data_IF_315892552603
#
_entry.id   IF_315892552603
#
_cell.length_a   1.000
_cell.length_b   1.000
_cell.length_c   1.000
_cell.angle_alpha   90.00
_cell.angle_beta   90.00
_cell.angle_gamma   90.00
#
_symmetry.space_group_name_H-M   'P 1'
#
loop_
_entity.id
_entity.type
_entity.pdbx_description
1 polymer ?
#
# COMPACT_ATOMS: atom_id res chain seq x y z
N UNK A 1 23.53 -18.07 7.79
CA UNK A 1 22.21 -18.08 8.20
C UNK A 1 21.56 -16.71 8.33
N UNK A 2 20.15 -16.85 7.76
CA UNK A 2 19.89 -15.65 7.40
C UNK A 2 18.82 -15.23 8.52
N UNK A 3 19.51 -14.44 9.28
CA UNK A 3 18.58 -13.85 10.29
C UNK A 3 17.77 -12.50 10.11
N UNK A 4 17.55 -12.84 9.09
CA UNK A 4 16.45 -11.54 9.16
C UNK A 4 14.94 -11.85 9.30
N UNK A 5 13.94 -12.10 10.48
CA UNK A 5 13.23 -12.29 10.85
C UNK A 5 12.29 -11.44 11.01
N UNK A 6 11.41 -10.73 10.32
CA UNK A 6 10.73 -9.92 9.96
C UNK A 6 9.26 -10.15 11.24
N UNK A 7 8.97 -9.19 11.96
CA UNK A 7 8.04 -9.45 13.08
C UNK A 7 6.45 -9.64 12.08
N UNK A 8 5.69 -10.78 12.09
CA UNK A 8 4.76 -11.44 11.39
C UNK A 8 3.45 -10.89 12.30
N UNK A 9 2.19 -10.79 11.65
CA UNK A 9 0.67 -10.58 12.59
C UNK A 9 0.38 -9.25 11.95
N UNK A 10 0.93 -8.71 10.90
CA UNK A 10 0.34 -7.20 10.34
C UNK A 10 -0.44 -7.42 9.09
N UNK A 11 -1.67 -7.69 9.19
CA UNK A 11 -2.74 -8.74 8.05
C UNK A 11 -2.76 -7.15 7.16
N UNK A 12 -2.32 -7.42 5.61
CA UNK A 12 -2.75 -6.53 5.14
C UNK A 12 -3.95 -7.26 3.99
N UNK A 13 -4.86 -6.29 3.28
CA UNK A 13 -5.24 -6.80 2.02
C UNK A 13 -4.80 -6.43 0.64
N UNK A 14 -5.02 -7.66 0.02
CA UNK A 14 -4.24 -7.22 -1.33
C UNK A 14 -5.61 -6.46 -2.06
N UNK A 15 -4.94 -5.57 -2.81
CA UNK A 15 -5.65 -4.61 -3.90
C UNK A 15 -5.28 -5.07 -5.60
N UNK A 16 -6.89 -4.87 -6.33
CA UNK A 16 -6.59 -5.21 -7.38
C UNK A 16 -6.00 -4.19 -8.02
N UNK A 17 -4.81 -4.35 -8.75
CA UNK A 17 -4.01 -3.46 -9.87
C UNK A 17 -4.68 -2.75 -10.72
N UNK A 18 -5.57 -3.67 -11.78
CA UNK A 18 -6.52 -2.61 -12.66
C UNK A 18 -7.50 -1.88 -12.19
N UNK A 19 -8.01 -2.06 -11.39
CA UNK A 19 -9.19 -1.22 -10.81
C UNK A 19 -8.34 -0.53 -10.35
N UNK A 20 -7.78 -0.29 -8.92
CA UNK A 20 -6.98 1.08 -8.79
C UNK A 20 -6.32 1.70 -9.86
N UNK A 21 -5.85 0.96 -10.80
CA UNK A 21 -5.21 2.32 -12.29
C UNK A 21 -6.77 2.34 -13.16
N UNK A 22 -7.70 1.49 -13.01
CA UNK A 22 -8.91 2.17 -13.64
C UNK A 22 -9.18 3.58 -12.72
N UNK A 23 -9.24 3.86 -11.42
CA UNK A 23 -9.60 4.94 -10.27
C UNK A 23 -8.66 5.96 -10.36
N UNK A 24 -7.38 5.56 -10.94
CA UNK A 24 -6.49 6.97 -10.79
C UNK A 24 -6.51 7.26 -12.21
N UNK A 25 -6.62 6.42 -13.58
CA UNK A 25 -6.58 7.19 -14.73
C UNK A 25 -8.07 8.56 -14.59
N UNK A 26 -9.08 7.75 -14.50
CA UNK A 26 -10.51 8.58 -14.21
C UNK A 26 -9.88 10.14 -13.13
N UNK A 27 -8.83 10.28 -12.66
CA UNK A 27 -8.06 11.49 -12.12
C UNK A 27 -7.34 11.94 -12.48
N UNK A 28 -6.46 11.19 -13.48
CA UNK A 28 -4.95 11.55 -13.37
C UNK A 28 -4.80 12.70 -14.50
N UNK A 29 -4.50 13.91 -14.27
CA UNK A 29 -4.17 15.00 -14.98
C UNK A 29 -3.50 15.08 -16.39
N UNK A 30 -2.90 13.89 -16.62
CA UNK A 30 -1.33 13.67 -17.46
C UNK A 30 -2.41 12.47 -18.82
N UNK A 31 -1.11 12.05 -19.31
CA UNK A 31 -0.77 11.62 -20.56
C UNK A 31 -1.44 10.19 -20.03
N UNK A 32 -2.57 9.44 -19.97
CA UNK A 32 -3.67 8.56 -19.70
C UNK A 32 -2.63 7.18 -20.12
N UNK A 33 -2.38 7.16 -20.79
CA UNK A 33 -1.58 5.99 -21.78
C UNK A 33 -0.29 5.51 -21.44
N UNK A 34 0.18 6.47 -20.25
CA UNK A 34 1.57 6.54 -19.63
C UNK A 34 1.49 5.97 -18.26
N UNK A 35 0.36 6.14 -18.00
CA UNK A 35 0.14 5.31 -16.76
C UNK A 35 -0.29 4.31 -16.52
N UNK A 36 0.66 3.45 -15.80
CA UNK A 36 0.35 2.13 -15.16
C UNK A 36 0.06 1.50 -13.65
N UNK A 37 0.19 0.82 -13.64
CA UNK A 37 -0.15 -0.38 -12.01
C UNK A 37 1.29 0.38 -11.30
N UNK A 38 1.13 0.28 -10.20
CA UNK A 38 2.44 0.71 -9.20
C UNK A 38 2.73 -0.54 -9.01
N UNK A 39 4.26 -0.74 -8.12
CA UNK A 39 4.76 -1.92 -7.48
C UNK A 39 4.03 -3.11 -7.05
N UNK A 40 3.89 -4.08 -7.22
CA UNK A 40 2.92 -5.13 -7.16
C UNK A 40 3.18 -6.18 -5.81
N UNK A 41 2.77 -6.27 -4.59
CA UNK A 41 1.46 -6.31 -4.55
C UNK A 41 1.34 -5.13 -3.49
N UNK A 42 0.14 -4.11 -4.32
CA UNK A 42 -0.36 -3.21 -3.20
C UNK A 42 -1.59 -3.33 -2.70
N UNK A 43 -0.96 -2.94 -1.38
CA UNK A 43 -1.26 -3.14 -0.43
C UNK A 43 -2.53 -2.26 1.20
N UNK A 44 -3.75 -2.55 1.47
CA UNK A 44 -4.56 -1.40 2.41
C UNK A 44 -4.30 -2.35 3.95
N UNK A 45 -3.62 -1.44 4.56
CA UNK A 45 -3.51 -1.95 5.80
C UNK A 45 -4.06 -0.91 6.71
N UNK A 46 -4.94 -1.47 8.12
CA UNK A 46 -5.40 -0.47 8.83
C UNK A 46 -3.74 -0.15 9.93
N UNK A 47 -3.67 1.24 10.58
CA UNK A 47 -2.35 1.86 11.41
C UNK A 47 -2.99 2.89 11.77
N UNK A 48 -2.74 3.17 13.29
CA UNK A 48 -2.85 4.59 13.87
C UNK A 48 -4.34 4.47 14.91
N UNK A 49 -4.83 3.48 15.16
CA UNK A 49 -6.14 2.99 15.31
C UNK A 49 -6.94 3.23 14.34
N UNK A 50 -6.83 2.40 13.26
CA UNK A 50 -7.68 2.31 11.95
C UNK A 50 -7.74 3.12 11.16
N UNK A 51 -6.62 4.20 11.04
CA UNK A 51 -6.54 4.97 9.80
C UNK A 51 -5.98 3.85 8.69
N UNK A 52 -6.84 4.29 7.43
CA UNK A 52 -6.61 3.30 6.42
C UNK A 52 -4.53 3.73 5.55
N UNK A 53 -4.36 3.14 5.14
CA UNK A 53 -3.08 2.94 4.50
C UNK A 53 -2.89 2.35 3.29
N UNK A 54 -2.47 2.96 2.27
CA UNK A 54 -1.77 1.97 0.89
C UNK A 54 -0.20 2.23 0.86
N UNK A 55 0.23 0.84 1.17
CA UNK A 55 1.26 0.25 1.01
C UNK A 55 1.48 0.21 -0.21
N UNK A 56 2.62 0.78 -0.87
CA UNK A 56 2.95 -0.17 -2.31
C UNK A 56 3.87 -1.37 -2.62
N UNK A 57 4.39 -2.32 -3.06
CA UNK A 57 5.31 -3.29 -2.98
C UNK A 57 6.59 -2.63 -2.31
N UNK A 58 7.57 -1.34 -2.84
CA UNK A 58 8.48 -1.90 -1.88
C UNK A 58 8.39 -0.89 0.02
N UNK A 59 7.28 -1.04 -0.26
CA UNK A 59 7.35 -0.89 1.15
C UNK A 59 6.99 0.62 1.56
N UNK A 60 7.20 1.59 0.33
CA UNK A 60 6.42 3.04 0.48
C UNK A 60 4.88 2.88 0.57
N UNK A 61 4.61 3.86 0.75
CA UNK A 61 2.96 3.87 0.94
C UNK A 61 2.32 5.48 1.84
N UNK A 62 1.23 5.62 1.87
CA UNK A 62 0.83 6.62 2.49
C UNK A 62 -0.77 6.30 3.16
N UNK A 63 -0.85 7.17 4.38
CA UNK A 63 -2.29 7.07 5.28
C UNK A 63 -2.79 7.91 4.32
N UNK A 64 -4.57 7.67 5.10
CA UNK A 64 -5.34 8.76 4.49
C UNK A 64 -5.34 10.09 5.06
N UNK A 65 -5.61 11.01 3.92
CA UNK A 65 -5.36 12.44 4.67
C UNK A 65 -6.85 12.56 5.20
N UNK A 66 -7.21 14.47 6.17
CA UNK A 66 -8.20 14.65 6.70
C UNK A 66 -9.83 14.89 5.40
N UNK A 67 -9.17 14.38 4.15
CA UNK A 67 -10.33 14.22 3.31
C UNK A 67 -10.56 12.53 3.13
N UNK A 68 -10.49 11.53 3.88
CA UNK A 68 -10.07 10.20 3.17
C UNK A 68 -9.73 10.49 2.10
N UNK A 69 -8.42 10.60 1.61
CA UNK A 69 -8.10 10.68 0.39
C UNK A 69 -6.40 9.98 0.69
N UNK A 70 -6.00 8.96 -0.11
CA UNK A 70 -4.56 8.64 0.04
C UNK A 70 -3.65 8.68 -1.32
N UNK A 71 -2.41 9.26 -1.36
CA UNK A 71 -1.84 8.84 -2.45
C UNK A 71 -1.11 7.91 -2.98
N UNK A 72 -1.89 7.35 -3.99
CA UNK A 72 -1.37 6.03 -4.13
C UNK A 72 -0.59 6.08 -5.22
N UNK A 73 0.87 5.14 -5.50
CA UNK A 73 1.73 5.26 -6.14
C UNK A 73 1.66 4.47 -7.23
N UNK A 74 1.81 4.65 -8.85
CA UNK A 74 1.31 4.54 -10.19
C UNK A 74 2.82 4.37 -10.93
N UNK A 75 2.78 3.41 -11.68
CA UNK A 75 3.92 3.74 -12.91
C UNK A 75 3.37 5.18 -13.91
N UNK A 76 4.89 6.19 -13.77
CA UNK A 76 4.84 6.79 -15.28
C UNK A 76 5.69 7.12 -16.00
N UNK A 77 5.50 6.62 -17.24
CA UNK A 77 6.74 6.36 -18.16
C UNK A 77 8.33 5.42 -17.06
N UNK A 78 9.28 5.67 -17.33
CA UNK A 78 10.32 5.24 -16.18
C UNK A 78 10.47 5.90 -15.19
N UNK A 79 8.99 6.10 -14.14
CA UNK A 79 9.39 6.93 -13.33
C UNK A 79 8.08 6.79 -11.96
N UNK A 80 8.26 6.79 -11.34
CA UNK A 80 6.70 6.71 -9.77
C UNK A 80 6.09 7.98 -10.36
N UNK A 81 4.72 8.22 -9.94
CA UNK A 81 3.89 9.11 -9.71
C UNK A 81 2.78 8.97 -8.26
N UNK A 82 2.63 9.63 -7.59
CA UNK A 82 1.04 9.17 -6.81
C UNK A 82 -0.47 9.98 -7.80
N UNK A 83 -1.05 9.18 -7.22
CA UNK A 83 -2.79 9.90 -7.78
C UNK A 83 -3.64 9.69 -6.30
N UNK A 84 -4.04 11.29 -6.42
CA UNK A 84 -5.11 10.72 -4.99
C UNK A 84 -6.41 9.97 -5.03
N UNK A 85 -6.49 9.33 -4.20
CA UNK A 85 -8.14 8.21 -4.54
C UNK A 85 -8.46 8.17 -3.41
N UNK A 86 -9.98 7.99 -2.94
CA UNK A 86 -10.46 8.32 -1.93
C UNK A 86 -10.50 6.60 -1.92
N UNK A 87 -11.18 6.87 -0.16
CA UNK A 87 -11.30 5.60 0.57
C UNK A 87 -12.22 4.61 0.09
N UNK A 88 -13.16 5.04 -0.74
CA UNK A 88 -14.41 4.50 -1.28
C UNK A 88 -13.85 3.75 -2.77
N UNK A 89 -13.23 4.60 -3.79
CA UNK A 89 -12.32 4.25 -4.51
C UNK A 89 -11.32 2.86 -4.04
N UNK A 90 -10.72 3.55 -3.38
CA UNK A 90 -9.91 1.80 -2.91
C UNK A 90 -10.31 0.50 -2.60
N UNK A 91 -11.74 0.55 -1.77
CA UNK A 91 -12.37 -0.64 -1.43
C UNK A 91 -12.71 -1.40 -2.51
N UNK A 92 -13.10 -0.30 -3.58
CA UNK A 92 -13.58 -1.32 -4.86
C UNK A 92 -12.58 -2.22 -5.14
N UNK A 93 -11.56 -1.91 -5.39
CA UNK A 93 -9.96 -2.63 -5.42
C UNK A 93 -9.86 -3.58 -4.61
N UNK A 94 -10.73 -3.90 -3.43
CA UNK A 94 -10.37 -5.02 -2.17
C UNK A 94 -10.55 -6.04 -2.89
N UNK A 95 -9.49 -7.14 -3.13
CA UNK A 95 -10.13 -8.17 -3.99
C UNK A 95 -10.45 -9.81 -2.56
N UNK A 96 -10.77 -8.98 -1.30
CA UNK A 96 -10.71 -10.21 -0.08
C UNK A 96 -9.47 -10.99 0.09
N UNK A 97 -8.55 -11.08 -0.93
CA UNK A 97 -6.88 -11.45 -0.38
C UNK A 97 -6.65 -11.30 1.16
N UNK A 98 -6.07 -11.21 1.91
CA UNK A 98 -5.03 -11.20 3.07
C UNK A 98 -3.54 -11.99 3.08
N UNK A 99 -2.92 -11.07 3.27
CA UNK A 99 -1.27 -11.32 3.29
C UNK A 99 -0.99 -10.99 4.69
N UNK A 100 0.30 -11.11 4.99
CA UNK A 100 1.12 -10.62 5.77
C UNK A 100 1.96 -9.65 5.13
N UNK A 101 1.90 -8.33 5.91
CA UNK A 101 2.54 -7.32 5.34
C UNK A 101 4.37 -7.84 5.44
N UNK A 102 5.04 -8.49 5.86
CA UNK A 102 6.01 -9.42 6.03
C UNK A 102 6.55 -10.04 4.84
N UNK A 103 5.85 -10.68 4.44
CA UNK A 103 5.50 -11.77 3.47
C UNK A 103 5.28 -10.21 1.60
N UNK A 104 4.18 -9.35 1.89
CA UNK A 104 3.94 -8.32 1.09
C UNK A 104 5.43 -7.82 0.14
N UNK A 105 6.32 -7.09 1.41
CA UNK A 105 7.04 -6.35 1.41
C UNK A 105 8.71 -7.33 1.13
N UNK A 106 8.30 -8.42 1.40
CA UNK A 106 9.43 -9.72 1.07
C UNK A 106 9.73 -10.09 -0.44
N UNK A 107 8.66 -9.72 -1.62
CA UNK A 107 8.81 -9.63 -2.57
C UNK A 107 9.74 -8.51 -3.30
N UNK A 108 10.14 -7.58 -3.06
CA UNK A 108 10.96 -6.46 -3.21
C UNK A 108 11.99 -6.65 -2.60
N UNK A 109 12.95 -7.51 -2.01
CA UNK A 109 13.97 -7.77 -1.25
C UNK A 109 14.31 -7.13 -0.11
N UNK A 110 15.14 -8.00 0.58
CA UNK A 110 15.61 -7.61 2.17
C UNK A 110 16.21 -6.74 2.72
N UNK A 111 16.33 -5.42 1.21
CA UNK A 111 16.87 -4.05 2.11
C UNK A 111 15.60 -3.50 2.44
N UNK A 112 14.55 -3.51 2.51
CA UNK A 112 13.43 -3.27 2.81
C UNK A 112 13.08 -2.94 4.25
N UNK A 113 13.64 -3.70 5.08
CA UNK A 113 13.23 -3.74 6.84
C UNK A 113 12.91 -3.00 7.25
N UNK A 114 13.79 -1.35 6.76
CA UNK A 114 12.66 -0.36 7.01
C UNK A 114 11.60 0.30 7.39
N UNK A 115 11.23 -0.15 5.96
CA UNK A 115 9.71 0.22 5.29
C UNK A 115 8.84 -0.55 5.97
N UNK A 116 8.86 -2.62 5.92
CA UNK A 116 8.51 -2.93 6.76
C UNK A 116 8.49 -2.60 8.63
N UNK A 117 9.09 -1.86 8.63
CA UNK A 117 9.16 -1.53 10.46
C UNK A 117 8.81 -0.41 10.57
N UNK A 118 8.33 0.05 9.84
CA UNK A 118 7.28 1.60 9.95
C UNK A 118 5.99 1.18 9.97
N UNK A 119 5.83 0.23 8.98
CA UNK A 119 4.49 0.05 9.19
C UNK A 119 4.16 -1.36 9.68
N UNK A 120 4.65 -2.07 10.55
CA UNK A 120 4.33 -2.92 10.83
C UNK A 120 4.14 -2.35 13.04
N UNK A 121 4.88 -1.15 12.89
CA UNK A 121 4.47 -0.39 14.05
C UNK A 121 3.58 0.87 14.17
N UNK A 122 3.11 0.73 12.90
CA UNK A 122 1.87 1.56 12.79
C UNK A 122 0.37 0.96 13.31
N UNK A 123 1.20 -0.51 12.72
CA UNK A 123 -0.14 -1.84 12.84
C UNK A 123 -0.55 -2.15 14.56
N UNK A 124 1.01 -2.64 14.65
CA UNK A 124 1.18 -2.59 16.28
C UNK A 124 0.85 -1.60 17.08
N UNK A 125 0.43 -0.58 17.02
CA UNK A 125 0.39 0.76 17.71
C UNK A 125 -1.60 0.63 18.18
N UNK A 126 -1.93 -0.67 17.28
CA UNK A 126 -3.43 -0.59 17.31
C UNK A 126 -4.07 -1.91 17.97
N UNK A 127 -2.84 -2.97 18.24
CA UNK A 127 -3.24 -4.20 18.31
C UNK A 127 -2.27 -4.49 20.23
N UNK A 128 -2.07 -3.72 20.00
CA UNK A 128 -1.11 -3.52 21.77
C UNK A 128 -2.12 -3.24 23.06
N UNK A 129 -2.66 -3.58 24.38
CA UNK A 129 -2.96 -3.31 25.09
C UNK A 129 -2.17 -2.28 25.87
N UNK A 130 -3.10 -1.04 26.24
CA UNK A 130 -2.10 0.18 26.85
C UNK A 130 -2.21 -0.89 28.90
#
# INVERSE_FOLDING_TARGET
MNTNTRPRGASAVVLDPETLLAAARAKFGGTIDHLGHGPQPQMLIPVNRGEAAVVNGEGVGEIADEADEIEVYFAYGFQLTTVKLTLEEIAQADTGERIDLADGIRTFGARLSSNHHIWFRKYDQDNSPN
#
